data_IF_849220785483
#
_entry.id   IF_849220785483
#
_cell.length_a   1.000
_cell.length_b   1.000
_cell.length_c   1.000
_cell.angle_alpha   90.00
_cell.angle_beta   90.00
_cell.angle_gamma   90.00
#
_symmetry.space_group_name_H-M   'P 1'
#
loop_
_entity.id
_entity.type
_entity.pdbx_description
1 polymer ?
#
# COMPACT_ATOMS: atom_id res chain seq x y z
N UNK A 1 -33.24 -33.51 26.89
CA UNK A 1 -33.49 -33.74 25.10
C UNK A 1 -33.71 -32.38 24.61
N UNK A 2 -33.94 -30.93 25.02
CA UNK A 2 -34.58 -30.33 24.15
C UNK A 2 -33.34 -28.85 23.45
N UNK A 3 -32.12 -29.09 23.76
CA UNK A 3 -31.31 -28.57 23.01
C UNK A 3 -30.70 -28.44 21.38
N UNK A 4 -30.98 -29.83 21.53
CA UNK A 4 -30.71 -30.46 19.64
C UNK A 4 -32.17 -29.60 19.02
N UNK A 5 -32.99 -29.02 19.07
CA UNK A 5 -34.30 -28.97 18.48
C UNK A 5 -34.29 -27.27 18.17
N UNK A 6 -33.80 -26.36 19.05
CA UNK A 6 -33.49 -25.07 19.05
C UNK A 6 -31.97 -24.76 18.60
N UNK A 7 -31.50 -25.78 17.41
CA UNK A 7 -30.42 -25.74 16.47
C UNK A 7 -31.36 -25.64 15.27
N UNK A 8 -31.39 -26.51 14.61
CA UNK A 8 -32.00 -27.22 13.42
C UNK A 8 -33.36 -25.90 13.05
N UNK A 9 -33.63 -25.12 14.06
CA UNK A 9 -34.84 -23.94 13.29
C UNK A 9 -33.86 -22.89 13.32
N UNK A 10 -33.09 -22.30 13.64
CA UNK A 10 -32.29 -21.41 12.59
C UNK A 10 -31.11 -21.28 11.75
N UNK A 11 -31.55 -22.11 10.87
CA UNK A 11 -31.55 -22.21 9.49
C UNK A 11 -33.12 -21.86 8.97
N UNK A 12 -33.13 -20.49 8.80
CA UNK A 12 -34.08 -19.59 8.42
C UNK A 12 -33.52 -18.82 6.88
N UNK A 13 -33.93 -19.48 6.05
CA UNK A 13 -34.01 -18.91 4.81
C UNK A 13 -32.57 -18.80 3.96
N UNK A 14 -32.52 -19.05 2.47
CA UNK A 14 -31.70 -18.67 1.98
C UNK A 14 -31.35 -17.32 1.47
N UNK A 15 -32.66 -16.75 1.73
CA UNK A 15 -33.08 -15.12 1.55
C UNK A 15 -31.85 -14.24 2.78
N UNK A 16 -31.83 -14.62 3.94
CA UNK A 16 -30.33 -14.21 5.01
C UNK A 16 -29.23 -14.36 4.71
N UNK A 17 -28.93 -15.18 3.65
CA UNK A 17 -27.70 -15.62 3.33
C UNK A 17 -27.22 -14.85 2.06
N UNK A 18 -28.10 -14.22 0.91
CA UNK A 18 -28.03 -13.70 0.12
C UNK A 18 -27.92 -12.15 0.69
N UNK A 19 -28.93 -12.27 1.90
CA UNK A 19 -28.67 -10.39 2.32
C UNK A 19 -27.23 -10.78 2.87
N UNK A 20 -26.16 -11.56 3.38
CA UNK A 20 -25.69 -11.01 4.35
C UNK A 20 -24.49 -11.11 2.92
N UNK A 21 -24.33 -11.97 1.82
CA UNK A 21 -23.48 -11.81 0.94
C UNK A 21 -23.13 -10.88 0.45
N UNK A 22 -24.53 -10.02 -0.20
CA UNK A 22 -24.57 -8.96 -1.15
C UNK A 22 -24.52 -7.88 -0.28
N UNK A 23 -24.08 -7.55 1.18
CA UNK A 23 -23.40 -6.62 2.02
C UNK A 23 -22.20 -6.53 2.26
N UNK A 24 -21.53 -8.17 2.22
CA UNK A 24 -20.15 -8.17 2.02
C UNK A 24 -19.63 -8.31 0.72
N UNK A 25 -20.46 -8.31 -0.56
CA UNK A 25 -20.29 -7.83 -1.78
C UNK A 25 -19.82 -6.24 -2.14
N UNK A 26 -20.87 -5.72 -1.26
CA UNK A 26 -20.61 -4.15 -0.95
C UNK A 26 -19.50 -3.86 0.30
N UNK A 27 -18.84 -4.52 1.07
CA UNK A 27 -17.83 -3.97 1.48
C UNK A 27 -16.60 -4.54 0.89
N UNK A 28 -16.69 -5.64 -0.04
CA UNK A 28 -15.75 -5.71 -1.12
C UNK A 28 -15.35 -4.75 -1.85
N UNK A 29 -16.27 -4.32 -2.60
CA UNK A 29 -16.58 -3.35 -3.49
C UNK A 29 -16.08 -1.71 -3.29
N UNK A 30 -16.21 -1.43 -1.96
CA UNK A 30 -15.97 -0.43 -0.81
C UNK A 30 -14.10 -0.32 -0.96
N UNK A 31 -13.88 -1.82 -0.61
CA UNK A 31 -12.29 -1.44 -0.41
C UNK A 31 -11.72 -1.40 -2.02
N UNK A 32 -12.20 -2.32 -2.19
CA UNK A 32 -11.84 -2.49 -3.72
C UNK A 32 -11.72 -1.02 -4.32
N UNK A 33 -12.41 -0.41 -4.35
CA UNK A 33 -12.55 1.38 -4.98
C UNK A 33 -11.64 2.24 -3.70
N UNK A 34 -11.24 1.76 -2.64
CA UNK A 34 -10.78 2.32 -2.03
C UNK A 34 -9.18 2.40 -2.14
N UNK A 35 -8.88 1.12 -2.58
CA UNK A 35 -7.67 0.34 -2.70
C UNK A 35 -7.38 1.29 -4.46
N UNK A 36 -8.15 1.21 -5.29
CA UNK A 36 -8.18 1.55 -6.89
C UNK A 36 -7.70 2.93 -6.57
N UNK A 37 -8.62 3.89 -5.31
CA UNK A 37 -8.14 5.34 -6.07
C UNK A 37 -6.44 5.56 -5.14
N UNK A 38 -5.89 4.96 -3.83
CA UNK A 38 -4.86 5.05 -3.56
C UNK A 38 -4.02 4.73 -4.38
N UNK A 39 -3.81 3.85 -5.33
CA UNK A 39 -3.03 3.10 -6.22
C UNK A 39 -2.52 4.62 -7.25
N UNK A 40 -3.01 5.51 -7.48
CA UNK A 40 -3.72 6.42 -9.15
C UNK A 40 -2.25 7.04 -8.25
N UNK A 41 -1.66 7.73 -7.10
CA UNK A 41 -0.83 8.26 -7.07
C UNK A 41 0.78 7.73 -7.01
N UNK A 42 0.83 6.61 -6.68
CA UNK A 42 1.43 5.53 -6.28
C UNK A 42 2.39 5.35 -8.07
N UNK A 43 1.54 5.38 -8.76
CA UNK A 43 1.29 4.95 -10.58
C UNK A 43 1.95 6.47 -11.12
N UNK A 44 0.91 7.38 -11.11
CA UNK A 44 1.78 8.94 -11.21
C UNK A 44 2.89 9.04 -11.42
N UNK A 45 3.34 8.94 -9.74
CA UNK A 45 4.78 9.37 -9.38
C UNK A 45 5.97 8.06 -10.23
N UNK A 46 5.45 7.00 -10.11
CA UNK A 46 6.39 6.06 -10.72
C UNK A 46 6.80 6.43 -12.24
N UNK A 47 5.29 6.75 -12.94
CA UNK A 47 5.45 7.33 -14.07
C UNK A 47 6.17 8.23 -14.58
N UNK A 48 6.13 9.64 -13.59
CA UNK A 48 6.97 10.54 -13.69
C UNK A 48 8.62 10.30 -13.73
N UNK A 49 8.80 9.47 -12.48
CA UNK A 49 10.18 9.52 -12.45
C UNK A 49 10.76 8.82 -13.50
N UNK A 50 9.89 7.52 -14.28
CA UNK A 50 10.23 6.44 -15.31
C UNK A 50 10.45 7.61 -16.82
N UNK A 51 9.82 8.60 -17.09
CA UNK A 51 10.14 9.86 -17.71
C UNK A 51 11.07 10.98 -17.28
N UNK A 52 10.94 11.29 -16.18
CA UNK A 52 11.86 12.44 -15.50
C UNK A 52 12.90 11.57 -14.61
N UNK A 53 13.94 11.33 -14.77
CA UNK A 53 14.75 10.01 -13.63
C UNK A 53 15.36 11.28 -12.76
N UNK A 54 15.21 12.42 -13.28
CA UNK A 54 16.60 13.25 -12.51
C UNK A 54 16.17 13.44 -11.43
N UNK A 55 16.78 13.56 -10.20
CA UNK A 55 16.52 13.58 -8.82
C UNK A 55 16.32 14.81 -8.53
N UNK A 56 17.19 16.12 -9.02
CA UNK A 56 16.79 17.56 -8.81
C UNK A 56 15.66 17.83 -9.18
N UNK A 57 15.37 17.43 -10.63
CA UNK A 57 14.42 18.18 -10.77
C UNK A 57 12.66 17.73 -10.40
N UNK A 58 13.04 16.25 -9.90
CA UNK A 58 11.72 15.74 -8.75
C UNK A 58 11.70 16.15 -7.77
N UNK A 59 12.82 16.85 -7.26
CA UNK A 59 12.77 17.51 -6.06
C UNK A 59 12.12 18.51 -6.13
N UNK A 60 12.66 19.35 -6.89
CA UNK A 60 12.33 20.56 -7.21
C UNK A 60 10.44 21.03 -7.69
N UNK A 61 10.29 19.87 -8.12
CA UNK A 61 8.70 20.19 -8.23
C UNK A 61 7.89 19.34 -7.02
N UNK A 62 8.08 18.54 -6.52
CA UNK A 62 7.72 17.56 -4.85
C UNK A 62 6.80 18.53 -4.27
N UNK A 63 7.02 20.14 -4.30
CA UNK A 63 5.98 20.33 -3.17
C UNK A 63 5.04 21.15 -4.14
N UNK A 64 4.73 21.23 -5.23
CA UNK A 64 3.93 21.49 -6.59
C UNK A 64 2.96 20.78 -7.03
N UNK A 65 3.32 19.70 -7.20
CA UNK A 65 2.49 18.08 -7.87
C UNK A 65 1.76 17.39 -6.69
N UNK A 66 2.72 17.61 -5.68
CA UNK A 66 2.15 16.20 -4.65
C UNK A 66 0.59 16.43 -3.89
N UNK A 67 0.95 17.81 -3.54
CA UNK A 67 -0.46 18.10 -2.91
C UNK A 67 -1.82 17.81 -3.61
N UNK A 68 -1.71 18.47 -4.87
CA UNK A 68 -2.73 17.74 -5.58
C UNK A 68 -3.08 16.39 -5.84
N UNK A 69 -1.94 15.44 -6.07
CA UNK A 69 -2.34 14.36 -6.24
C UNK A 69 -2.66 13.36 -4.57
N UNK A 70 -2.10 13.78 -3.77
CA UNK A 70 -2.71 13.28 -2.48
C UNK A 70 -4.38 13.51 -2.24
N UNK A 71 -4.84 14.51 -3.17
CA UNK A 71 -6.11 14.89 -2.46
C UNK A 71 -7.00 14.19 -3.33
N UNK A 72 -6.34 13.50 -4.36
CA UNK A 72 -7.06 12.32 -5.16
C UNK A 72 -6.98 11.41 -4.98
N UNK A 73 -6.43 10.92 -3.47
CA UNK A 73 -6.50 9.74 -2.69
C UNK A 73 -7.92 10.01 -1.92
N UNK A 74 -7.68 8.60 -0.96
CA UNK A 74 -8.62 8.15 0.00
C UNK A 74 -8.35 8.91 1.44
N UNK A 75 -8.90 10.16 1.04
CA UNK A 75 -8.71 11.17 2.19
C UNK A 75 -8.91 10.62 3.80
N UNK A 76 -8.51 10.65 4.77
CA UNK A 76 -7.74 10.68 6.18
C UNK A 76 -7.75 9.03 6.28
N UNK A 77 -7.04 8.39 5.44
CA UNK A 77 -7.03 6.63 5.20
C UNK A 77 -5.28 6.79 4.95
N UNK A 78 -4.92 7.87 4.65
CA UNK A 78 -3.39 7.53 4.14
C UNK A 78 -2.58 8.70 5.12
N UNK A 79 -1.65 7.90 5.77
CA UNK A 79 -0.40 8.00 6.56
C UNK A 79 0.67 9.07 5.46
N UNK A 80 1.15 8.15 4.96
CA UNK A 80 2.48 9.54 3.85
C UNK A 80 2.28 8.44 2.48
N UNK A 81 3.00 9.73 1.86
CA UNK A 81 3.57 9.16 0.55
C UNK A 81 5.25 9.91 0.32
N UNK A 82 5.48 8.62 -0.19
CA UNK A 82 7.23 8.57 0.02
C UNK A 82 7.65 8.19 -1.58
N UNK A 83 8.91 9.02 -1.67
CA UNK A 83 9.92 8.92 -2.61
C UNK A 83 11.25 8.44 -2.44
N UNK A 84 11.72 7.10 -2.15
CA UNK A 84 12.89 6.80 -1.98
C UNK A 84 14.13 6.39 -3.30
N UNK A 85 14.30 7.05 -3.74
CA UNK A 85 15.75 6.88 -4.84
C UNK A 85 16.89 6.29 -3.72
N UNK A 86 17.28 5.11 -4.45
CA UNK A 86 17.97 3.99 -4.33
C UNK A 86 17.63 3.48 -2.86
N UNK A 87 16.32 3.27 -2.88
CA UNK A 87 15.93 3.06 -1.08
C UNK A 87 16.50 3.88 0.09
N UNK A 88 16.86 5.23 0.01
CA UNK A 88 16.77 6.08 1.17
C UNK A 88 15.84 7.34 0.65
N UNK A 89 14.89 7.36 1.94
CA UNK A 89 13.99 8.21 1.89
C UNK A 89 14.31 9.86 1.70
N UNK A 90 13.83 10.27 0.29
CA UNK A 90 14.16 11.54 0.21
C UNK A 90 13.50 12.72 0.19
N UNK A 91 11.93 12.07 0.31
CA UNK A 91 10.54 13.30 -0.04
C UNK A 91 9.74 12.60 1.02
N UNK A 92 9.05 13.31 1.59
CA UNK A 92 7.35 13.21 2.00
C UNK A 92 6.72 13.94 2.21
N UNK A 93 5.45 13.01 1.95
CA UNK A 93 4.07 14.19 2.06
C UNK A 93 3.03 13.43 2.93
N UNK A 94 2.06 13.61 3.75
CA UNK A 94 1.67 15.29 3.93
C UNK A 94 3.61 15.99 5.14
N UNK A 95 3.87 17.03 5.21
CA UNK A 95 5.07 17.43 5.77
C UNK A 95 4.75 17.79 7.37
N UNK A 96 4.16 16.40 7.89
CA UNK A 96 4.22 16.56 9.46
C UNK A 96 5.68 16.35 10.08
N UNK A 97 5.69 16.42 11.42
CA UNK A 97 6.87 16.42 12.30
C UNK A 97 7.40 14.20 11.85
N UNK A 98 6.30 13.95 12.26
CA UNK A 98 6.01 12.28 11.78
C UNK A 98 6.59 11.81 10.59
N UNK A 99 6.31 12.59 9.55
CA UNK A 99 7.01 11.97 8.07
C UNK A 99 8.21 12.76 7.71
N UNK A 100 8.56 13.77 8.66
CA UNK A 100 9.86 14.26 8.39
C UNK A 100 10.79 13.13 8.89
N UNK A 101 10.35 12.77 10.10
CA UNK A 101 11.03 11.67 11.28
C UNK A 101 11.65 11.31 10.39
N UNK A 102 11.38 10.49 9.16
CA UNK A 102 11.81 9.30 8.42
C UNK A 102 12.47 9.54 7.16
N UNK A 103 12.53 10.77 7.18
CA UNK A 103 13.47 11.30 5.63
C UNK A 103 14.76 10.61 6.14
N UNK A 104 15.91 10.62 4.92
CA UNK A 104 17.33 9.77 5.22
C UNK A 104 17.49 8.48 5.81
N UNK A 105 16.42 7.92 5.90
CA UNK A 105 16.28 6.31 6.37
C UNK A 105 16.47 5.37 4.83
N UNK A 106 17.06 4.54 4.99
CA UNK A 106 17.55 3.79 4.43
C UNK A 106 16.80 2.27 4.57
N UNK A 107 15.97 2.27 3.92
CA UNK A 107 14.63 1.18 3.23
C UNK A 107 15.25 -0.38 3.30
N UNK A 108 16.51 -0.53 2.57
CA UNK A 108 16.59 -1.78 2.17
C UNK A 108 17.83 -1.55 3.48
N UNK A 109 18.28 -1.14 4.46
CA UNK A 109 19.26 -1.18 5.42
C UNK A 109 18.33 -1.57 6.96
N UNK A 110 17.34 -0.97 6.86
CA UNK A 110 16.15 -1.56 7.52
C UNK A 110 15.67 -2.85 7.94
N UNK A 111 16.10 -3.88 9.07
CA UNK A 111 15.66 -5.23 9.32
C UNK A 111 14.13 -5.13 8.81
N UNK A 112 13.26 -4.21 9.61
CA UNK A 112 11.86 -4.39 9.52
C UNK A 112 11.29 -4.07 8.02
N UNK A 113 11.83 -3.81 6.73
CA UNK A 113 11.29 -3.55 5.72
C UNK A 113 11.94 -4.12 4.87
N UNK A 114 13.05 -3.91 4.85
CA UNK A 114 14.19 -4.89 3.77
C UNK A 114 13.73 -6.14 2.94
N UNK A 115 13.23 -7.04 3.70
CA UNK A 115 13.03 -8.38 2.90
C UNK A 115 11.50 -7.85 2.05
N UNK A 116 10.47 -7.17 2.80
CA UNK A 116 9.16 -6.85 1.88
C UNK A 116 9.49 -6.26 0.48
N UNK A 117 10.62 -4.93 0.57
CA UNK A 117 10.99 -4.40 -0.23
C UNK A 117 12.13 -5.13 -1.39
N UNK A 118 12.60 -5.89 -1.09
CA UNK A 118 13.41 -6.58 -1.69
C UNK A 118 12.65 -7.16 -2.32
N UNK A 119 11.27 -8.04 -1.69
CA UNK A 119 10.83 -9.02 -2.63
C UNK A 119 9.89 -8.37 -3.51
N UNK A 120 9.43 -6.77 -3.51
CA UNK A 120 8.67 -5.82 -4.24
C UNK A 120 9.24 -5.39 -5.54
N UNK A 121 10.63 -5.14 -5.39
CA UNK A 121 12.06 -5.30 -6.48
C UNK A 121 11.72 -6.47 -7.78
N UNK A 122 11.64 -7.68 -6.71
CA UNK A 122 11.84 -8.95 -7.37
C UNK A 122 10.44 -9.07 -8.96
N UNK A 123 9.62 -8.46 -7.61
CA UNK A 123 8.16 -8.54 -8.74
C UNK A 123 8.37 -7.90 -9.98
N UNK A 124 8.84 -6.62 -9.60
CA UNK A 124 8.69 -5.37 -10.67
C UNK A 124 7.37 -5.04 -10.91
N UNK A 125 6.42 -5.05 -10.00
CA UNK A 125 5.21 -4.51 -10.45
C UNK A 125 4.79 -3.65 -9.04
N UNK A 126 4.14 -2.91 -8.87
CA UNK A 126 3.54 -2.45 -7.41
C UNK A 126 3.07 -3.89 -6.53
N UNK A 127 3.46 -3.31 -5.37
CA UNK A 127 2.86 -4.58 -4.82
C UNK A 127 2.06 -3.90 -3.45
N UNK A 128 1.15 -4.72 -3.17
CA UNK A 128 0.61 -4.31 -1.34
C UNK A 128 1.52 -5.18 -0.59
N UNK A 129 2.33 -4.85 0.54
CA UNK A 129 3.11 -4.91 1.63
C UNK A 129 2.34 -5.31 2.78
N UNK A 130 2.31 -6.87 3.70
CA UNK A 130 1.28 -6.80 4.56
C UNK A 130 1.40 -5.90 5.81
N UNK A 131 0.35 -5.90 6.34
CA UNK A 131 0.41 -4.69 7.33
C UNK A 131 1.07 -4.69 8.52
N UNK A 132 2.05 -3.25 8.35
CA UNK A 132 2.87 -3.76 9.37
C UNK A 132 2.75 -1.81 10.38
N UNK A 133 3.80 -1.73 11.43
CA UNK A 133 3.56 -0.71 11.99
C UNK A 133 4.05 0.27 11.20
N UNK A 134 3.16 1.27 11.00
CA UNK A 134 3.85 2.35 10.39
C UNK A 134 4.76 3.24 11.16
N UNK A 135 5.96 3.69 10.34
CA UNK A 135 7.08 4.36 10.74
C UNK A 135 7.02 5.75 11.64
N UNK A 136 6.06 6.38 11.16
CA UNK A 136 5.41 7.75 11.25
C UNK A 136 4.84 7.82 12.73
N UNK A 137 3.98 7.19 13.22
CA UNK A 137 2.60 7.06 14.21
C UNK A 137 2.46 5.64 14.73
N UNK A 138 3.09 4.47 14.37
CA UNK A 138 3.15 3.34 14.82
C UNK A 138 1.57 2.41 14.79
N UNK A 139 0.45 3.60 14.19
CA UNK A 139 -0.42 2.13 13.88
C UNK A 139 -0.66 1.19 12.84
N UNK A 140 -1.13 0.85 12.85
CA UNK A 140 -1.79 -0.23 11.60
C UNK A 140 -1.74 0.21 10.21
N UNK A 141 -0.76 -0.14 9.44
CA UNK A 141 -0.54 0.78 8.09
C UNK A 141 -0.38 -0.34 6.86
N UNK A 142 -1.05 -0.34 5.64
CA UNK A 142 -0.56 -1.09 4.63
C UNK A 142 0.20 -0.19 3.98
N UNK A 143 1.06 -0.77 3.34
CA UNK A 143 2.00 -0.27 2.24
C UNK A 143 1.93 -0.63 0.89
N UNK A 144 1.36 0.70 -0.25
CA UNK A 144 1.64 -0.11 -1.47
C UNK A 144 2.92 0.55 -1.92
N UNK A 145 3.66 -0.38 -2.64
CA UNK A 145 5.10 0.27 -2.98
C UNK A 145 5.27 -0.42 -4.77
N UNK A 146 5.65 0.96 -5.13
CA UNK A 146 5.54 0.17 -6.48
C UNK A 146 7.33 0.35 -6.72
N UNK A 147 8.25 -0.33 -7.27
CA UNK A 147 9.23 -0.14 -7.60
C UNK A 147 9.90 0.33 -8.98
N UNK A 148 10.29 1.08 -8.94
CA UNK A 148 11.16 2.03 -10.47
C UNK A 148 12.13 1.96 -11.18
N UNK A 149 12.12 1.44 -12.01
CA UNK A 149 12.84 0.41 -12.81
C UNK A 149 13.24 1.55 -14.65
N UNK A 150 14.16 2.05 -14.70
CA UNK A 150 14.75 2.84 -16.04
C UNK A 150 15.64 1.57 -16.75
N UNK A 151 15.06 1.75 -18.73
CA UNK A 151 15.48 0.90 -19.44
C UNK A 151 16.77 1.58 -20.07
N UNK A 152 18.07 0.76 -20.95
CA UNK A 152 18.74 1.85 -21.55
C UNK A 152 19.54 2.48 -20.65
N UNK A 153 20.12 2.45 -19.47
CA UNK A 153 20.97 3.35 -18.82
C UNK A 153 21.95 2.41 -18.53
N UNK A 154 22.93 3.13 -18.25
CA UNK A 154 24.40 2.56 -17.64
C UNK A 154 24.65 2.18 -16.20
N UNK A 155 25.63 1.43 -16.24
CA UNK A 155 25.57 0.45 -14.69
C UNK A 155 25.87 1.69 -13.48
N UNK A 156 26.63 2.66 -14.15
CA UNK A 156 26.91 3.83 -13.10
C UNK A 156 26.33 5.29 -13.68
N UNK A 157 25.42 5.02 -14.22
CA UNK A 157 24.17 5.96 -13.96
C UNK A 157 23.44 6.29 -12.52
N UNK A 158 23.12 7.89 -12.32
CA UNK A 158 23.33 8.13 -10.85
C UNK A 158 21.45 9.04 -10.76
N UNK A 159 21.35 9.41 -11.98
CA UNK A 159 20.17 10.51 -11.73
C UNK A 159 20.41 11.77 -10.95
N UNK A 160 21.93 12.21 -10.52
CA UNK A 160 22.03 13.06 -9.41
C UNK A 160 21.47 12.38 -8.51
N UNK A 161 21.14 11.36 -8.01
CA UNK A 161 20.70 11.36 -6.64
C UNK A 161 22.17 11.34 -5.69
N UNK A 162 21.99 11.60 -4.65
CA UNK A 162 23.20 11.76 -3.37
C UNK A 162 22.91 11.07 -2.67
N UNK A 163 24.24 10.55 -2.41
CA UNK A 163 24.87 9.09 -2.08
C UNK A 163 25.27 8.02 -2.16
N UNK A 164 25.35 8.13 -3.47
CA UNK A 164 25.70 7.03 -4.34
C UNK A 164 24.48 5.71 -4.34
N UNK A 165 25.08 4.79 -4.72
CA UNK A 165 24.28 3.15 -5.01
C UNK A 165 24.15 2.59 -3.91
N UNK A 166 22.68 1.59 -4.01
CA UNK A 166 21.42 1.02 -3.12
C UNK A 166 22.56 0.39 -2.31
N UNK A 167 22.26 0.79 -0.97
CA UNK A 167 22.70 -0.42 -0.01
C UNK A 167 22.12 -2.09 0.01
N UNK A 168 23.07 -2.56 0.29
CA UNK A 168 22.55 -4.11 0.48
C UNK A 168 21.63 -4.70 -0.46
N UNK A 169 21.56 -4.16 -1.93
CA UNK A 169 21.27 -4.59 -3.28
C UNK A 169 22.02 -5.74 -3.66
N UNK A 170 21.02 -6.99 -3.77
CA UNK A 170 21.98 -8.35 -4.34
C UNK A 170 22.16 -8.02 -5.63
N UNK A 171 23.18 -8.66 -6.18
CA UNK A 171 24.35 -8.83 -7.49
C UNK A 171 22.81 -9.36 -8.32
N UNK A 172 22.91 -8.55 -9.68
CA UNK A 172 21.93 -8.60 -10.49
C UNK A 172 20.09 -7.71 -10.33
N UNK A 173 19.89 -8.12 -9.19
CA UNK A 173 18.37 -7.47 -8.58
C UNK A 173 18.51 -5.97 -9.15
N UNK A 174 18.75 -5.14 -8.94
CA UNK A 174 19.56 -3.56 -8.79
C UNK A 174 20.01 -3.17 -10.54
N UNK A 175 20.50 -3.86 -10.87
CA UNK A 175 21.15 -3.89 -12.46
C UNK A 175 20.83 -5.37 -12.80
N UNK A 176 20.47 -4.92 -14.28
CA UNK A 176 20.49 -6.09 -15.39
C UNK A 176 21.30 -5.10 -16.53
N UNK A 177 22.70 -6.64 -16.85
CA UNK A 177 23.22 -5.72 -18.01
C UNK A 177 22.65 -6.18 -18.99
N UNK A 178 22.10 -7.04 -18.79
CA UNK A 178 21.69 -7.66 -20.33
C UNK A 178 20.65 -6.59 -21.04
N UNK A 179 19.56 -6.35 -20.18
CA UNK A 179 18.42 -5.75 -20.71
C UNK A 179 18.79 -4.20 -20.23
N UNK A 180 19.95 -3.36 -19.78
CA UNK A 180 20.62 -2.44 -19.86
C UNK A 180 19.40 -1.66 -18.78
N UNK A 181 18.48 -2.49 -17.09
CA UNK A 181 17.87 -1.64 -16.78
C UNK A 181 18.66 -1.58 -15.30
N UNK A 182 18.17 -0.52 -14.81
CA UNK A 182 18.42 -0.01 -13.78
C UNK A 182 17.28 0.07 -12.47
N UNK A 183 17.71 -0.47 -11.01
CA UNK A 183 16.61 0.30 -10.26
C UNK A 183 16.73 1.96 -10.07
N UNK A 184 15.92 2.58 -10.02
CA UNK A 184 15.80 4.01 -9.64
C UNK A 184 15.87 4.12 -8.06
N UNK A 185 14.43 3.31 -7.43
CA UNK A 185 14.15 3.56 -6.62
C UNK A 185 12.59 3.03 -6.21
N UNK A 186 11.91 3.38 -5.49
CA UNK A 186 10.71 3.30 -5.25
C UNK A 186 9.95 4.38 -4.54
N UNK A 187 8.58 4.42 -4.83
CA UNK A 187 7.64 5.32 -4.47
C UNK A 187 6.42 4.43 -3.23
N UNK A 188 6.19 5.05 -2.52
CA UNK A 188 5.42 4.37 -1.28
C UNK A 188 4.14 5.14 -0.56
N UNK A 189 3.15 4.53 -0.95
CA UNK A 189 1.54 5.31 0.09
C UNK A 189 1.27 4.18 0.99
N UNK A 190 1.69 4.84 2.31
CA UNK A 190 0.80 3.89 3.66
C UNK A 190 -0.10 4.31 3.47
N UNK A 191 -1.01 3.26 4.02
CA UNK A 191 -2.38 3.36 4.03
C UNK A 191 -3.00 2.97 5.77
N UNK A 192 -3.88 3.68 6.71
CA UNK A 192 -4.15 3.29 8.16
C UNK A 192 -5.28 2.38 7.98
N UNK A 193 -4.88 1.29 8.36
CA UNK A 193 -5.80 -0.27 8.24
C UNK A 193 -7.18 0.08 8.78
N UNK A 194 -7.14 0.17 9.87
CA UNK A 194 -8.45 1.05 10.65
C UNK A 194 -9.23 1.95 10.11
N UNK A 195 -8.44 2.77 9.49
CA UNK A 195 -9.53 4.07 8.51
C UNK A 195 -9.81 3.81 7.13
N UNK A 196 -9.37 2.68 7.00
CA UNK A 196 -9.59 1.83 5.42
C UNK A 196 -10.79 1.30 5.69
N UNK A 197 -11.14 0.48 6.98
CA UNK A 197 -12.01 0.13 7.24
C UNK A 197 -12.92 0.42 8.12
N UNK A 198 -13.14 1.87 7.38
CA UNK A 198 -14.30 2.68 8.09
C UNK A 198 -14.86 3.29 6.63
N UNK A 199 -16.08 3.78 6.87
CA UNK A 199 -17.29 4.47 5.88
C UNK A 199 -17.05 6.06 5.94
N UNK A 200 -17.52 6.83 5.60
CA UNK A 200 -17.26 7.79 5.45
C UNK A 200 -18.39 9.19 6.34
N UNK A 201 -18.95 7.89 7.14
CA UNK A 201 -19.83 8.21 8.46
C UNK A 201 -19.14 7.97 9.81
N UNK A 202 -17.44 7.47 9.50
CA UNK A 202 -16.59 6.29 10.31
C UNK A 202 -17.13 5.46 11.01
N UNK A 203 -17.98 4.40 10.41
CA UNK A 203 -18.78 3.23 11.00
C UNK A 203 -17.38 2.15 10.53
N UNK A 204 -17.17 1.16 11.32
CA UNK A 204 -16.82 0.01 10.84
C UNK A 204 -17.61 -0.85 9.63
N UNK A 205 -16.82 -1.47 8.44
CA UNK A 205 -17.46 -1.72 7.12
C UNK A 205 -18.31 -2.95 7.64
N UNK A 206 -17.59 -3.90 8.65
CA UNK A 206 -17.81 -4.98 9.17
C UNK A 206 -19.13 -5.06 10.36
N UNK A 207 -19.26 -3.61 10.64
CA UNK A 207 -20.54 -3.38 12.16
C UNK A 207 -21.40 -4.40 11.55
N UNK A 208 -22.09 -4.27 10.71
CA UNK A 208 -23.46 -4.46 10.27
C UNK A 208 -23.33 -5.81 10.39
N UNK A 209 -22.58 -6.39 10.10
CA UNK A 209 -22.13 -7.86 9.63
C UNK A 209 -22.12 -8.54 10.90
N UNK A 210 -21.83 -7.85 12.04
CA UNK A 210 -21.33 -8.27 13.76
C UNK A 210 -23.12 -8.33 14.38
N UNK A 211 -23.63 -7.23 14.18
CA UNK A 211 -24.74 -6.35 14.83
C UNK A 211 -26.22 -7.66 13.85
N UNK A 212 -26.06 -7.94 13.02
CA UNK A 212 -26.83 -9.21 12.47
C UNK A 212 -27.00 -10.58 12.37
N UNK A 213 -25.70 -10.68 13.18
CA UNK A 213 -25.09 -12.16 13.39
C UNK A 213 -25.33 -13.19 12.18
N UNK A 214 -24.90 -12.08 11.22
CA UNK A 214 -24.98 -12.55 9.70
C UNK A 214 -23.57 -13.27 9.57
N UNK A 215 -22.42 -13.44 10.15
CA UNK A 215 -20.87 -14.19 9.98
C UNK A 215 -21.87 -15.80 10.57
N UNK A 216 -22.30 -15.84 11.86
CA UNK A 216 -23.32 -17.67 11.81
C UNK A 216 -23.70 -17.99 10.55
N UNK A 217 -24.70 -16.99 10.12
CA UNK A 217 -25.81 -17.67 8.57
C UNK A 217 -24.42 -17.86 7.45
N UNK A 218 -23.05 -17.40 7.37
CA UNK A 218 -22.39 -17.80 6.53
C UNK A 218 -21.69 -18.66 6.38
N UNK A 219 -21.59 -19.46 7.69
CA UNK A 219 -21.02 -20.65 8.01
C UNK A 219 -21.90 -21.84 8.18
N UNK A 220 -22.77 -21.74 7.80
CA UNK A 220 -24.04 -22.80 7.69
C UNK A 220 -24.39 -24.15 6.61
N UNK A 221 -23.01 -24.06 6.20
CA UNK A 221 -22.53 -25.44 5.10
C UNK A 221 -21.51 -26.33 5.70
N UNK A 222 -20.83 -25.66 6.55
CA UNK A 222 -20.03 -26.61 6.76
C UNK A 222 -20.17 -28.18 8.10
N UNK A 223 -21.03 -28.31 7.90
CA UNK A 223 -21.49 -29.79 8.50
C UNK A 223 -22.38 -30.84 7.46
N UNK A 224 -21.72 -31.69 7.32
CA UNK A 224 -22.22 -32.62 6.39
C UNK A 224 -22.79 -33.77 7.04
#
# INVERSE_FOLDING_TARGET
>A
MSSLALRKNRCKIPKDRVAAQSRLDGVAQTLELTFARAILPVRQLAGLIQHIPNYQTLMGMWDSWIPPWWSLGPANKATAFVMAPFGRIAATYPHTPENKAILTLDTLADPRSSQAILAAIMAGRTTMLGVTKSPTDGQNALTLLDPVFIRNVSADESWSIPGGEPTNCPPGLCYNATTRTKWWGHVVLGLLVDEVMKDSSGHFLLDPLALDNAEYRLLCELTW
#
